data_IF_661827910880
#
_entry.id   IF_661827910880
#
_cell.length_a   1.000
_cell.length_b   1.000
_cell.length_c   1.000
_cell.angle_alpha   90.00
_cell.angle_beta   90.00
_cell.angle_gamma   90.00
#
_symmetry.space_group_name_H-M   'P 1'
#
loop_
_entity.id
_entity.type
_entity.pdbx_description
1 polymer ?
#
# COMPACT_ATOMS: atom_id res chain seq x y z
N UNK A 1 -0.63 -5.30 8.56
CA UNK A 1 -0.97 -4.65 8.41
C UNK A 1 -0.45 -2.65 7.35
N UNK A 2 -1.37 -2.67 6.03
CA UNK A 2 -0.99 -1.29 6.04
C UNK A 2 -1.49 -0.32 6.23
N UNK A 3 -0.61 0.51 6.17
CA UNK A 3 -0.76 1.86 6.52
C UNK A 3 -0.06 2.97 6.14
N UNK A 4 -0.55 4.42 6.06
CA UNK A 4 -0.22 5.70 4.91
C UNK A 4 0.66 6.68 6.48
N UNK A 5 -0.17 6.27 7.65
CA UNK A 5 0.69 7.35 8.80
C UNK A 5 0.71 6.50 9.96
N UNK A 6 1.69 6.67 10.66
CA UNK A 6 2.34 6.36 12.44
C UNK A 6 2.81 6.93 13.20
N UNK A 7 2.44 7.31 14.50
CA UNK A 7 3.21 8.09 15.40
C UNK A 7 4.67 7.70 15.53
N UNK A 8 5.84 8.49 15.24
CA UNK A 8 5.65 10.20 15.27
C UNK A 8 5.03 10.74 14.41
N UNK A 9 4.95 10.28 13.56
CA UNK A 9 4.69 11.32 12.47
C UNK A 9 3.10 11.23 11.96
N UNK A 10 2.59 12.30 12.50
CA UNK A 10 1.11 12.28 12.72
C UNK A 10 0.80 13.74 11.63
N UNK A 11 -0.01 13.31 10.60
CA UNK A 11 -0.66 14.00 9.77
C UNK A 11 -2.36 14.20 10.16
N UNK A 12 -2.77 12.82 11.09
CA UNK A 12 -3.94 13.42 11.39
C UNK A 12 -4.42 11.93 12.36
N UNK A 13 -5.91 12.11 12.19
CA UNK A 13 -6.60 10.78 13.13
C UNK A 13 -6.16 9.59 12.85
N UNK A 14 -5.93 9.11 12.00
CA UNK A 14 -5.10 7.93 11.29
C UNK A 14 -3.95 7.90 11.96
N UNK A 15 -3.26 8.24 12.38
CA UNK A 15 -1.92 8.10 12.90
C UNK A 15 -2.18 6.95 13.84
N UNK A 16 -3.02 7.96 14.97
CA UNK A 16 -3.58 8.06 16.22
C UNK A 16 -4.38 6.49 16.06
N UNK A 17 -5.07 6.61 15.43
CA UNK A 17 -6.20 5.08 15.53
C UNK A 17 -5.09 4.15 15.24
N UNK A 18 -4.42 4.07 14.12
CA UNK A 18 -3.42 2.80 13.93
C UNK A 18 -2.68 2.89 14.83
N UNK A 19 -1.83 3.75 15.80
CA UNK A 19 -1.56 2.69 16.98
C UNK A 19 -1.93 2.73 18.26
N UNK A 20 -3.37 3.34 18.10
CA UNK A 20 -4.55 2.58 19.09
C UNK A 20 -4.57 1.43 19.07
N UNK A 21 -4.67 0.72 17.59
CA UNK A 21 -5.28 -0.84 17.41
C UNK A 21 -4.06 -1.03 17.28
N UNK A 22 -2.55 -1.03 17.02
CA UNK A 22 -1.59 -2.37 17.36
C UNK A 22 -1.31 -2.20 18.37
N UNK A 23 -1.12 -1.22 19.41
CA UNK A 23 -0.83 -1.17 20.64
C UNK A 23 -2.26 -1.94 21.28
N UNK A 24 -3.57 -2.02 21.19
CA UNK A 24 -4.42 -3.01 21.37
C UNK A 24 -4.12 -4.62 20.49
N UNK A 25 -3.31 -4.91 20.01
CA UNK A 25 -3.31 -6.19 19.18
C UNK A 25 -2.31 -6.46 19.95
N UNK A 26 -0.68 -5.48 20.19
CA UNK A 26 0.02 -6.59 20.97
C UNK A 26 0.26 -6.72 22.13
N UNK A 27 -1.10 -6.53 22.79
CA UNK A 27 -1.25 -7.06 24.72
C UNK A 27 -2.24 -8.64 24.14
N UNK A 28 -2.55 -8.93 23.27
CA UNK A 28 -3.30 -10.31 22.73
C UNK A 28 -2.03 -11.18 22.37
N UNK A 29 -2.09 -12.70 23.58
CA UNK A 29 -1.23 -13.22 23.36
C UNK A 29 -1.40 -14.16 21.44
N UNK A 30 -0.24 -14.58 20.79
CA UNK A 30 -0.08 -15.18 20.14
C UNK A 30 -0.71 -14.36 18.26
N UNK A 31 -0.79 -12.78 18.89
CA UNK A 31 -0.93 -11.88 17.60
C UNK A 31 0.39 -11.07 17.60
N UNK A 32 1.36 -11.53 16.56
CA UNK A 32 1.76 -10.55 16.04
C UNK A 32 1.83 -9.25 14.85
N UNK A 33 2.07 -8.45 15.21
CA UNK A 33 1.99 -7.22 14.13
C UNK A 33 2.89 -6.67 13.11
N UNK A 34 2.81 -7.08 11.92
CA UNK A 34 3.61 -6.28 10.96
C UNK A 34 2.91 -4.72 10.42
N UNK A 35 3.30 -3.60 10.57
CA UNK A 35 3.21 -2.68 10.17
C UNK A 35 4.14 -1.84 9.23
N UNK A 36 3.29 -1.79 7.67
CA UNK A 36 3.81 -1.57 6.99
C UNK A 36 3.52 0.20 6.18
N UNK A 37 4.72 0.90 6.51
CA UNK A 37 4.34 2.51 5.99
C UNK A 37 5.41 2.26 4.84
N UNK A 38 5.16 3.26 4.06
CA UNK A 38 5.46 4.57 2.84
C UNK A 38 7.16 4.39 3.12
N UNK A 39 7.59 5.72 4.15
CA UNK A 39 8.75 5.86 4.55
C UNK A 39 8.26 5.87 6.51
N UNK A 40 9.11 5.09 6.76
CA UNK A 40 9.02 5.79 8.41
C UNK A 40 10.01 5.90 8.86
N UNK A 41 9.88 6.64 9.80
CA UNK A 41 11.65 7.77 11.06
C UNK A 41 11.87 7.28 11.51
N UNK A 42 11.88 5.83 11.97
CA UNK A 42 12.56 4.97 12.57
C UNK A 42 12.69 5.53 13.97
N UNK A 43 11.68 6.16 14.34
CA UNK A 43 11.66 6.83 16.28
C UNK A 43 10.37 5.98 16.52
N UNK A 44 9.38 5.12 15.77
CA UNK A 44 8.16 4.48 15.83
C UNK A 44 8.38 3.46 17.13
N UNK A 45 7.51 3.12 17.77
CA UNK A 45 7.17 2.39 18.82
C UNK A 45 7.74 1.25 18.85
N UNK A 46 8.44 0.53 19.76
CA UNK A 46 8.72 -0.87 19.49
C UNK A 46 8.46 -1.97 19.71
N UNK A 47 6.93 -1.68 20.26
CA UNK A 47 5.91 -3.01 20.29
C UNK A 47 5.49 -3.80 19.50
N UNK A 48 5.90 -3.27 17.83
CA UNK A 48 5.40 -3.88 16.41
C UNK A 48 6.52 -3.90 15.55
N UNK A 49 6.69 -4.49 14.82
CA UNK A 49 7.20 -4.67 13.69
C UNK A 49 7.32 -3.59 12.30
N UNK A 50 7.87 -2.69 11.90
CA UNK A 50 7.57 -1.41 11.04
C UNK A 50 8.36 -2.22 10.12
N UNK A 51 7.26 -2.26 8.52
CA UNK A 51 8.13 -2.42 7.92
C UNK A 51 8.54 -1.24 6.60
N UNK A 52 9.13 -0.49 6.14
CA UNK A 52 9.74 0.60 5.75
C UNK A 52 8.58 -0.15 4.22
N UNK A 53 8.53 0.68 3.40
CA UNK A 53 8.09 -0.15 2.20
C UNK A 53 9.61 0.55 1.22
N UNK A 54 10.16 1.50 1.17
CA UNK A 54 11.51 1.98 0.63
C UNK A 54 12.61 0.62 0.58
N UNK A 55 12.41 -0.28 1.96
CA UNK A 55 13.09 -1.04 1.74
C UNK A 55 12.87 -2.28 1.11
N UNK A 56 11.45 -2.38 0.75
CA UNK A 56 11.22 -3.80 0.27
C UNK A 56 12.24 -3.88 -1.21
N UNK A 57 12.91 -4.46 -1.82
CA UNK A 57 13.20 -5.20 -3.14
C UNK A 57 12.02 -5.21 -4.14
N UNK A 58 12.23 -4.54 -5.36
CA UNK A 58 11.32 -4.90 -6.39
C UNK A 58 12.10 -5.41 -7.01
N UNK A 59 11.84 -6.77 -7.74
CA UNK A 59 12.55 -7.55 -8.63
C UNK A 59 11.93 -7.39 -9.88
N UNK A 60 12.15 -6.72 -10.99
CA UNK A 60 11.29 -6.63 -12.12
C UNK A 60 12.06 -8.18 -13.14
N UNK A 61 11.39 -8.93 -13.60
CA UNK A 61 11.32 -10.05 -14.40
C UNK A 61 10.56 -9.90 -15.41
N UNK A 62 10.94 -9.94 -16.69
CA UNK A 62 10.12 -10.78 -17.88
C UNK A 62 8.80 -11.00 -17.33
N UNK A 63 8.24 -12.10 -17.01
CA UNK A 63 7.33 -12.76 -16.75
C UNK A 63 6.01 -11.73 -16.46
N UNK A 64 6.28 -11.14 -15.43
CA UNK A 64 5.45 -10.19 -14.62
C UNK A 64 5.08 -9.06 -16.51
N UNK A 65 5.86 -8.77 -16.84
CA UNK A 65 5.38 -8.12 -18.03
C UNK A 65 4.80 -8.67 -19.04
N UNK A 66 4.91 -9.70 -19.11
CA UNK A 66 4.29 -10.91 -20.39
C UNK A 66 2.93 -10.50 -19.95
N UNK A 67 2.83 -11.09 -18.39
CA UNK A 67 1.49 -11.20 -17.38
C UNK A 67 0.41 -9.83 -17.72
N UNK A 68 1.00 -8.65 -17.39
CA UNK A 68 1.09 -7.37 -17.62
C UNK A 68 0.69 -7.19 -19.22
N UNK A 69 1.36 -7.06 -20.09
CA UNK A 69 1.03 -6.63 -21.63
C UNK A 69 -0.07 -8.26 -21.99
N UNK A 70 -0.52 -9.03 -21.70
CA UNK A 70 -1.28 -9.65 -21.65
C UNK A 70 -2.67 -9.53 -21.03
N UNK A 71 -2.89 -8.66 -20.15
CA UNK A 71 -3.97 -8.01 -19.70
C UNK A 71 -4.23 -6.80 -20.03
N UNK A 72 -3.03 -5.64 -20.32
CA UNK A 72 -3.50 -4.65 -21.14
C UNK A 72 -4.45 -4.52 -22.61
N UNK A 73 -4.13 -5.75 -23.14
CA UNK A 73 -4.66 -6.59 -24.33
C UNK A 73 -6.14 -6.49 -24.11
N UNK A 74 -6.43 -6.64 -23.07
CA UNK A 74 -8.05 -7.34 -22.95
C UNK A 74 -9.21 -5.83 -22.07
N UNK A 75 -8.31 -5.18 -21.55
CA UNK A 75 -9.11 -4.06 -20.95
C UNK A 75 -9.95 -2.90 -21.90
N UNK A 76 -10.71 -2.68 -21.72
CA UNK A 76 -11.40 -2.14 -22.42
C UNK A 76 -11.25 -0.71 -22.27
N UNK A 77 -10.97 0.48 -23.31
CA UNK A 77 -10.60 1.88 -23.36
C UNK A 77 -10.47 2.26 -22.09
N UNK A 78 -11.78 2.68 -21.20
CA UNK A 78 -11.87 3.09 -20.02
C UNK A 78 -11.08 2.61 -19.17
N UNK A 79 -11.04 1.51 -19.07
CA UNK A 79 -9.88 0.72 -17.99
C UNK A 79 -8.85 0.54 -18.54
N UNK A 80 -8.07 0.93 -19.53
CA UNK A 80 -6.93 0.90 -19.94
C UNK A 80 -6.84 2.66 -19.75
N UNK A 81 -7.79 3.61 -19.49
CA UNK A 81 -7.36 4.81 -19.26
C UNK A 81 -6.76 4.75 -17.52
N UNK A 82 -8.04 4.37 -16.48
CA UNK A 82 -7.85 3.93 -15.06
C UNK A 82 -6.61 3.35 -14.85
N UNK A 83 -6.10 2.11 -16.00
CA UNK A 83 -4.92 1.50 -15.15
C UNK A 83 -3.76 2.48 -15.90
N UNK A 84 -3.92 2.93 -17.19
CA UNK A 84 -2.53 3.54 -17.49
C UNK A 84 -1.59 4.87 -16.75
N UNK A 85 -2.88 5.23 -15.79
CA UNK A 85 -2.44 6.21 -14.83
C UNK A 85 -1.76 5.63 -13.99
N UNK A 86 -2.24 4.40 -13.47
CA UNK A 86 -0.81 3.41 -12.09
C UNK A 86 -0.04 3.47 -12.23
N UNK A 87 0.42 2.91 -13.98
CA UNK A 87 0.99 1.92 -14.51
C UNK A 87 2.68 2.48 -15.17
N UNK A 88 2.00 4.00 -16.02
CA UNK A 88 2.66 4.53 -16.74
C UNK A 88 3.70 5.14 -16.29
N UNK A 89 3.83 5.77 -15.03
CA UNK A 89 5.11 5.76 -14.14
C UNK A 89 6.60 5.53 -13.80
N UNK A 90 6.15 3.93 -14.18
CA UNK A 90 7.19 3.19 -13.50
C UNK A 90 7.71 2.13 -15.01
N UNK A 91 7.03 2.06 -15.63
CA UNK A 91 7.83 1.35 -16.84
C UNK A 91 8.09 1.79 -18.13
N UNK A 92 8.87 3.35 -17.53
CA UNK A 92 10.00 3.52 -18.28
C UNK A 92 11.63 2.99 -17.84
N UNK A 93 11.61 2.23 -16.65
CA UNK A 93 12.91 1.61 -16.41
C UNK A 93 12.73 0.00 -17.50
N UNK A 94 14.20 0.35 -18.45
CA UNK A 94 14.34 -0.61 -19.26
C UNK A 94 14.99 -1.88 -18.70
N UNK A 95 14.50 -2.98 -18.86
CA UNK A 95 14.48 -4.05 -18.66
C UNK A 95 15.96 -4.45 -18.81
N UNK A 96 16.89 -4.95 -17.30
CA UNK A 96 18.00 -5.99 -17.39
C UNK A 96 17.48 -6.56 -15.41
N UNK A 97 17.68 -7.19 -15.27
CA UNK A 97 17.42 -8.08 -13.78
C UNK A 97 18.09 -6.70 -12.44
N UNK A 98 17.09 -5.98 -12.75
CA UNK A 98 17.82 -4.86 -11.59
C UNK A 98 16.49 -5.04 -10.41
N UNK A 99 17.40 -5.50 -9.45
CA UNK A 99 16.96 -5.08 -8.32
C UNK A 99 16.67 -3.39 -7.42
N UNK A 100 15.62 -3.01 -8.14
CA UNK A 100 15.04 -1.65 -7.71
C UNK A 100 14.39 -1.75 -6.35
N UNK A 101 14.33 -0.17 -5.95
CA UNK A 101 13.51 0.30 -4.92
C UNK A 101 13.09 1.48 -5.15
N UNK A 102 11.33 1.06 -4.91
CA UNK A 102 10.62 2.21 -5.32
C UNK A 102 10.44 3.16 -4.10
N UNK A 103 10.81 4.39 -4.48
CA UNK A 103 10.82 5.64 -3.37
C UNK A 103 9.41 6.32 -2.98
N UNK A 104 8.98 6.39 -1.38
CA UNK A 104 8.51 7.80 -0.89
C UNK A 104 8.39 8.43 -0.59
N UNK A 105 8.09 9.73 -1.00
CA UNK A 105 8.50 10.79 -0.06
C UNK A 105 8.14 11.14 1.32
N UNK A 106 6.58 10.19 1.71
CA UNK A 106 5.90 10.73 2.33
C UNK A 106 5.04 11.85 2.67
N UNK A 107 4.07 11.90 2.85
CA UNK A 107 3.35 12.64 3.02
C UNK A 107 1.77 12.87 2.10
N UNK A 108 1.43 13.69 1.93
CA UNK A 108 -0.13 14.24 1.37
C UNK A 108 0.63 15.02 0.28
N UNK A 109 1.41 14.77 -0.92
CA UNK A 109 2.01 15.71 -1.84
C UNK A 109 1.17 15.56 -3.59
N UNK A 110 1.96 16.35 -3.98
CA UNK A 110 0.98 16.06 -5.61
C UNK A 110 1.02 14.64 -6.47
N UNK A 111 2.21 14.35 -5.74
CA UNK A 111 2.74 12.45 -6.03
C UNK A 111 2.07 11.38 -5.80
N UNK A 112 0.97 11.71 -4.31
CA UNK A 112 0.18 10.82 -3.70
C UNK A 112 -0.59 9.59 -4.51
N UNK A 113 -1.21 10.29 -6.13
CA UNK A 113 -1.49 8.79 -6.53
C UNK A 113 -0.47 8.14 -6.86
N UNK A 114 0.72 7.93 -7.35
CA UNK A 114 1.89 7.41 -8.10
C UNK A 114 2.27 6.60 -6.78
N UNK A 115 2.45 7.07 -5.61
CA UNK A 115 3.10 6.38 -4.21
C UNK A 115 1.92 5.85 -3.98
N UNK A 116 0.62 5.73 -4.25
CA UNK A 116 -0.73 4.56 -3.76
C UNK A 116 -0.21 3.44 -4.75
N UNK A 117 -0.20 3.82 -5.99
CA UNK A 117 0.66 2.68 -7.14
C UNK A 117 1.86 2.04 -6.58
N UNK A 118 2.63 2.89 -6.32
CA UNK A 118 3.71 1.96 -5.64
C UNK A 118 3.94 1.60 -4.50
N UNK A 119 3.02 1.85 -3.81
CA UNK A 119 2.84 1.34 -2.50
C UNK A 119 2.04 -0.27 -2.18
N UNK A 120 0.82 -0.51 -3.82
CA UNK A 120 0.51 -1.31 -4.63
C UNK A 120 1.46 -2.70 -4.63
N UNK A 121 2.38 -2.18 -5.85
CA UNK A 121 2.77 -2.94 -6.36
C UNK A 121 3.57 -3.68 -4.94
N UNK A 122 4.66 -2.94 -4.26
CA UNK A 122 5.46 -3.33 -3.20
C UNK A 122 4.31 -4.41 -1.99
N UNK A 123 3.23 -4.17 -2.02
CA UNK A 123 2.52 -5.35 -0.87
C UNK A 123 2.00 -6.43 -1.73
N UNK A 124 2.26 -6.53 -3.63
CA UNK A 124 2.26 -8.01 -3.76
C UNK A 124 3.44 -9.10 -3.87
N UNK A 125 4.52 -7.76 -3.54
CA UNK A 125 6.02 -8.36 -3.34
C UNK A 125 5.99 -9.38 -1.97
N UNK A 126 5.37 -8.15 -0.84
CA UNK A 126 5.21 -8.45 0.58
C UNK A 126 3.79 -9.72 0.29
N UNK A 127 3.45 -9.87 0.02
CA UNK A 127 2.11 -10.89 0.02
C UNK A 127 2.64 -12.11 -0.78
N UNK A 128 3.91 -11.95 -1.56
CA UNK A 128 4.85 -13.07 -2.39
C UNK A 128 5.94 -13.77 -1.16
N UNK A 129 6.60 -13.08 -0.32
CA UNK A 129 7.40 -13.50 -0.02
C UNK A 129 7.41 -13.59 1.99
N UNK A 130 6.56 -13.23 2.14
CA UNK A 130 6.22 -13.52 3.77
C UNK A 130 5.30 -13.71 3.90
N UNK A 131 5.37 -14.63 5.09
CA UNK A 131 4.14 -15.29 5.76
C UNK A 131 3.44 -14.69 6.75
N UNK A 132 1.67 -14.63 6.10
CA UNK A 132 0.73 -14.05 7.36
C UNK A 132 -0.60 -14.73 7.20
N UNK A 133 -1.21 -14.21 8.30
CA UNK A 133 -2.34 -15.26 8.13
C UNK A 133 -3.88 -13.94 7.82
N UNK A 134 -3.56 -12.90 7.67
CA UNK A 134 -4.37 -11.62 7.66
C UNK A 134 -3.78 -10.34 7.15
N UNK A 135 -4.54 -9.35 6.03
CA UNK A 135 -4.16 -8.76 5.47
C UNK A 135 -5.58 -7.58 6.59
N UNK A 136 -4.26 -6.45 6.66
CA UNK A 136 -5.62 -5.27 7.50
C UNK A 136 -4.73 -3.87 6.60
N UNK A 137 -6.31 -3.19 5.62
CA UNK A 137 -5.51 -2.31 5.11
C UNK A 137 -6.69 -1.44 5.52
N UNK A 138 -5.93 0.32 6.32
CA UNK A 138 -5.89 1.33 6.79
C UNK A 138 -6.30 2.58 5.77
N UNK A 139 -7.79 3.08 5.91
CA UNK A 139 -8.10 3.80 4.77
C UNK A 139 -8.07 3.72 3.36
N UNK A 140 -8.45 4.51 2.70
CA UNK A 140 -8.70 4.68 1.29
C UNK A 140 -7.19 4.56 0.48
N UNK A 141 -5.91 4.91 1.09
CA UNK A 141 -4.69 4.79 0.96
C UNK A 141 -4.25 3.39 0.44
N UNK A 142 -4.59 2.82 1.36
CA UNK A 142 -4.16 1.70 1.40
C UNK A 142 -4.94 0.41 0.44
N UNK A 143 -6.22 0.58 0.43
CA UNK A 143 -7.39 -0.40 0.08
C UNK A 143 -6.79 -1.08 -1.32
N UNK A 144 -6.42 -0.18 -2.46
CA UNK A 144 -5.31 -1.24 -3.81
C UNK A 144 -4.31 -2.31 -3.05
N UNK A 145 -3.37 -1.25 -1.89
CA UNK A 145 -2.50 -2.37 -1.59
C UNK A 145 -3.10 -3.71 -1.38
N UNK A 146 -3.89 -3.54 -0.39
CA UNK A 146 -4.97 -4.52 0.28
C UNK A 146 -5.59 -5.39 -0.39
N UNK A 147 -6.14 -4.79 -1.50
CA UNK A 147 -6.92 -5.89 -2.42
C UNK A 147 -5.56 -6.66 -2.89
N UNK A 148 -4.49 -5.96 -3.74
CA UNK A 148 -3.62 -6.72 -4.21
C UNK A 148 -3.03 -8.38 -3.52
N UNK A 149 -2.57 -7.44 -2.37
CA UNK A 149 -2.15 -8.80 -1.54
C UNK A 149 -3.22 -10.11 -1.41
N UNK A 150 -4.26 -9.50 -1.01
CA UNK A 150 -5.26 -10.76 -1.05
C UNK A 150 -5.27 -11.63 -2.28
N UNK A 151 -5.39 -10.47 -3.59
CA UNK A 151 -5.21 -11.25 -5.05
C UNK A 151 -4.05 -12.80 -4.63
N UNK A 152 -2.71 -11.77 -4.42
CA UNK A 152 -1.71 -12.36 -4.37
C UNK A 152 -1.77 -13.93 -3.34
N UNK A 153 -1.64 -13.57 -2.16
CA UNK A 153 -2.28 -14.67 -0.94
C UNK A 153 -3.02 -15.52 -1.21
N UNK A 154 -4.33 -15.23 -1.35
CA UNK A 154 -5.27 -16.01 -0.94
C UNK A 154 -5.69 -15.28 0.16
N UNK A 155 -4.70 -14.56 1.18
CA UNK A 155 -5.62 -14.20 2.48
C UNK A 155 -6.73 -13.14 3.21
N UNK A 156 -7.28 -13.71 3.88
CA UNK A 156 -8.39 -12.58 4.72
C UNK A 156 -7.70 -11.42 4.69
N UNK A 157 -8.92 -10.38 3.99
CA UNK A 157 -8.73 -9.11 3.88
C UNK A 157 -9.72 -8.34 4.83
N UNK A 158 -9.34 -7.53 5.98
CA UNK A 158 -10.11 -6.83 6.44
C UNK A 158 -9.78 -5.04 6.47
N UNK A 159 -10.87 -4.69 5.55
CA UNK A 159 -10.66 -3.12 5.08
C UNK A 159 -10.79 -2.42 6.61
N UNK A 160 -10.53 -1.41 6.66
CA UNK A 160 -10.56 -0.29 7.66
C UNK A 160 -10.98 1.50 7.46
N UNK A 161 -12.05 1.88 7.69
CA UNK A 161 -12.60 3.04 7.07
C UNK A 161 -12.45 3.93 7.67
N UNK A 162 -11.88 4.86 8.20
CA UNK A 162 -11.73 5.80 9.28
C UNK A 162 -12.49 7.34 9.05
N UNK A 163 -12.58 7.27 7.73
CA UNK A 163 -13.56 8.47 7.40
C UNK A 163 -13.62 8.52 5.50
N UNK A 164 -14.91 8.42 5.83
CA UNK A 164 -15.39 8.77 4.37
C UNK A 164 -15.19 10.14 3.75
N UNK A 165 -14.79 9.76 2.09
CA UNK A 165 -14.98 11.28 1.55
C UNK A 165 -16.01 12.08 1.93
N UNK A 166 -17.47 12.04 2.12
CA UNK A 166 -18.11 12.38 2.43
C UNK A 166 -17.79 13.35 4.46
N UNK A 167 -17.37 12.64 4.74
CA UNK A 167 -16.86 13.11 6.41
C UNK A 167 -15.19 13.77 6.26
N UNK A 168 -14.36 13.82 5.11
CA UNK A 168 -13.30 14.95 4.77
C UNK A 168 -14.02 16.38 3.87
N UNK A 169 -15.02 16.02 2.82
CA UNK A 169 -15.56 17.27 2.09
C UNK A 169 -16.33 17.76 2.27
N UNK A 170 -16.79 17.64 3.44
CA UNK A 170 -18.07 18.12 3.86
C UNK A 170 -19.40 17.60 3.27
N UNK A 171 -19.76 17.07 2.36
CA UNK A 171 -20.46 16.19 1.45
C UNK A 171 -20.35 16.50 0.59
N UNK A 172 -19.06 17.71 -0.29
CA UNK A 172 -18.35 17.52 -1.84
C UNK A 172 -17.51 16.75 -1.85
N UNK A 173 -18.06 15.55 -2.40
CA UNK A 173 -17.51 13.93 -2.57
C UNK A 173 -16.80 14.24 -3.97
N UNK A 174 -15.34 14.28 -3.69
CA UNK A 174 -14.39 13.80 -5.26
C UNK A 174 -14.56 12.47 -5.40
N UNK A 175 -14.82 12.84 -6.75
CA UNK A 175 -15.66 11.59 -7.73
C UNK A 175 -13.97 10.62 -7.95
N UNK A 176 -13.20 10.91 -7.74
CA UNK A 176 -11.40 10.37 -7.83
C UNK A 176 -11.23 9.55 -6.64
N UNK A 177 -11.68 9.58 -5.61
CA UNK A 177 -11.32 9.17 -4.54
C UNK A 177 -12.26 8.18 -3.69
#
# INVERSE_FOLDING_TARGET
MFGWEFPPKIYGGLAVASYGITQGLSKIPGVETTFCLPKPCGEEEKFLNILSMNEVPVVWRDPDYEWLKGRLKNLTPEESYQFRDHIYADFSYKGTNDIGGLHFAAGYRKVLHEEIGNFNIIAGVIARTREFDIIHAHDWLTFPAGVHAKQVSGKPLCIHVHATDFDRSRGQVNPTV
#
